data_IF_289590415184
#
_entry.id   IF_289590415184
#
_cell.length_a   1.000
_cell.length_b   1.000
_cell.length_c   1.000
_cell.angle_alpha   90.00
_cell.angle_beta   90.00
_cell.angle_gamma   90.00
#
_symmetry.space_group_name_H-M   'P 1'
#
loop_
_entity.id
_entity.type
_entity.pdbx_description
1 polymer ?
#
# COMPACT_ATOMS: atom_id res chain seq x y z
N UNK A 1 13.12 -9.31 11.43
CA UNK A 1 12.54 -8.20 11.38
C UNK A 1 12.19 -7.10 10.34
N UNK A 2 12.63 -7.35 9.05
CA UNK A 2 13.12 -6.47 8.29
C UNK A 2 12.13 -5.28 7.41
N UNK A 3 11.10 -5.61 7.76
CA UNK A 3 9.83 -4.81 7.31
C UNK A 3 10.28 -3.50 8.35
N UNK A 4 10.27 -3.37 9.53
CA UNK A 4 10.46 -2.43 10.45
C UNK A 4 11.61 -1.51 10.05
N UNK A 5 12.72 -1.52 10.32
CA UNK A 5 13.35 -1.36 9.71
C UNK A 5 13.61 -0.75 8.53
N UNK A 6 13.19 -1.77 7.51
CA UNK A 6 12.67 -0.45 6.24
C UNK A 6 11.78 0.68 6.01
N UNK A 7 10.33 0.53 6.74
CA UNK A 7 9.65 1.12 6.48
C UNK A 7 9.87 2.46 7.99
N UNK A 8 10.91 2.21 8.43
CA UNK A 8 11.51 3.54 9.56
C UNK A 8 12.33 4.40 8.69
N UNK A 9 12.76 3.98 7.56
CA UNK A 9 13.80 4.54 6.55
C UNK A 9 13.24 5.44 5.44
N UNK A 10 12.16 4.56 5.01
CA UNK A 10 10.85 5.14 4.23
C UNK A 10 10.61 6.63 5.21
N UNK A 11 10.03 6.21 6.27
CA UNK A 11 9.45 7.36 6.95
C UNK A 11 9.87 8.47 7.35
N UNK A 12 11.31 8.28 7.37
CA UNK A 12 12.84 9.57 7.43
C UNK A 12 12.46 10.28 6.10
N UNK A 13 12.80 9.34 4.56
CA UNK A 13 13.29 10.16 3.58
C UNK A 13 11.80 10.11 2.65
N UNK A 14 10.67 10.02 2.96
CA UNK A 14 9.57 10.01 2.14
C UNK A 14 8.33 11.26 2.82
N UNK A 15 7.95 12.02 1.83
CA UNK A 15 6.70 12.89 2.28
C UNK A 15 5.75 11.64 2.12
N UNK A 16 4.34 12.42 3.06
CA UNK A 16 2.92 11.67 2.65
C UNK A 16 2.59 11.51 1.13
N UNK A 17 2.82 12.53 0.09
CA UNK A 17 2.81 12.46 -1.58
C UNK A 17 3.20 10.70 -1.92
N UNK A 18 4.52 10.50 -1.51
CA UNK A 18 5.54 9.55 -1.86
C UNK A 18 5.22 8.32 -1.13
N UNK A 19 5.14 8.26 -0.06
CA UNK A 19 4.34 7.20 0.80
C UNK A 19 2.89 7.29 0.55
N UNK A 20 2.18 7.79 -0.64
CA UNK A 20 0.81 7.09 -1.43
C UNK A 20 1.01 6.82 -2.22
N UNK A 21 1.96 6.57 -3.37
CA UNK A 21 2.50 6.35 -3.91
C UNK A 21 3.10 5.49 -4.00
N UNK A 22 3.62 4.78 -3.66
CA UNK A 22 4.48 3.66 -2.76
C UNK A 22 2.80 2.59 -2.89
N UNK A 23 2.62 2.79 -1.85
CA UNK A 23 1.02 2.20 -1.38
C UNK A 23 0.05 2.12 -2.82
N UNK A 24 -0.13 2.53 -3.91
CA UNK A 24 -0.42 2.49 -4.99
C UNK A 24 -0.12 1.89 -5.75
N UNK A 25 1.12 1.89 -5.84
CA UNK A 25 2.13 0.68 -6.39
C UNK A 25 2.13 -0.71 -6.23
N UNK A 26 1.89 -0.63 -4.97
CA UNK A 26 1.62 -1.98 -4.35
C UNK A 26 0.43 -2.63 -4.40
N UNK A 27 -0.56 -1.81 -4.03
CA UNK A 27 -2.14 -2.48 -5.14
C UNK A 27 -1.92 -2.93 -6.08
N UNK A 28 -1.41 -2.28 -7.13
CA UNK A 28 -1.65 -2.28 -8.93
C UNK A 28 -0.74 -3.93 -8.84
N UNK A 29 0.59 -4.30 -7.85
CA UNK A 29 0.98 -5.60 -8.44
C UNK A 29 0.22 -6.25 -7.21
N UNK A 30 -0.65 -6.02 -6.51
CA UNK A 30 -1.43 -6.97 -5.59
C UNK A 30 -2.48 -7.24 -6.52
N UNK A 31 -2.80 -6.16 -6.83
CA UNK A 31 -4.09 -6.25 -8.13
C UNK A 31 -3.43 -7.22 -9.39
N UNK A 32 -2.37 -7.19 -9.76
CA UNK A 32 -2.31 -7.78 -11.08
C UNK A 32 -2.24 -9.21 -11.24
N UNK A 33 -1.84 -10.05 -10.04
CA UNK A 33 -2.34 -11.01 -9.89
C UNK A 33 -3.86 -12.03 -10.10
N UNK A 34 -4.67 -10.71 -9.63
CA UNK A 34 -6.83 -11.42 -9.78
C UNK A 34 -6.84 -11.79 -8.34
N UNK A 35 -5.84 -12.23 -7.68
CA UNK A 35 -6.76 -12.80 -6.61
C UNK A 35 -5.94 -12.27 -5.50
N UNK A 36 -6.47 -11.42 -4.98
CA UNK A 36 -6.34 -11.04 -3.65
C UNK A 36 -6.65 -11.97 -2.02
N UNK A 37 -5.56 -12.23 -1.55
CA UNK A 37 -5.89 -13.20 -0.93
C UNK A 37 -5.72 -12.22 0.65
N UNK A 38 -6.46 -12.94 1.73
CA UNK A 38 -6.43 -12.33 3.18
C UNK A 38 -5.10 -12.17 3.50
N UNK A 39 -3.91 -12.40 2.74
CA UNK A 39 -2.76 -12.33 3.31
C UNK A 39 -2.05 -11.63 2.84
N UNK A 40 -2.48 -10.90 1.44
CA UNK A 40 -1.79 -9.77 1.30
C UNK A 40 -2.64 -8.62 1.58
N UNK A 41 -4.21 -8.84 1.77
CA UNK A 41 -4.43 -7.82 2.72
C UNK A 41 -4.16 -7.35 3.58
N UNK A 42 -3.51 -8.22 4.87
CA UNK A 42 -2.92 -8.09 5.87
C UNK A 42 -1.43 -7.47 5.86
N UNK A 43 -1.03 -7.95 4.89
CA UNK A 43 0.79 -7.45 4.16
C UNK A 43 0.70 -5.78 3.94
N UNK A 44 -0.66 -5.60 3.01
CA UNK A 44 -0.50 -4.18 2.62
C UNK A 44 -1.55 -3.17 3.81
N UNK A 45 -2.33 -3.92 4.70
CA UNK A 45 -2.46 -2.93 5.89
C UNK A 45 -1.54 -2.87 6.88
N UNK A 46 -0.95 -3.55 7.04
CA UNK A 46 0.49 -3.83 8.05
C UNK A 46 1.77 -2.62 7.60
N UNK A 47 1.87 -2.37 6.08
CA UNK A 47 2.68 -1.45 5.41
C UNK A 47 2.17 -0.08 5.76
N UNK A 48 0.60 -0.06 5.26
CA UNK A 48 0.19 1.49 5.58
C UNK A 48 0.38 2.03 7.11
N UNK A 49 0.33 0.50 8.29
CA UNK A 49 0.16 1.57 9.61
C UNK A 49 1.25 1.33 9.59
N UNK A 50 2.60 0.69 9.09
CA UNK A 50 4.15 1.20 9.62
C UNK A 50 4.69 2.51 8.82
N UNK A 51 3.57 2.92 7.58
CA UNK A 51 4.07 3.88 6.98
C UNK A 51 3.45 5.40 7.66
N UNK A 52 2.55 5.37 8.59
CA UNK A 52 1.67 5.97 9.30
C UNK A 52 0.65 6.78 8.06
N UNK A 53 0.24 6.00 7.25
CA UNK A 53 -0.80 6.61 6.27
C UNK A 53 -1.98 6.68 7.02
N UNK A 54 -3.08 7.62 6.32
CA UNK A 54 -4.03 7.59 6.95
C UNK A 54 -5.41 6.71 6.29
N UNK A 55 -6.01 6.39 7.28
CA UNK A 55 -7.06 5.24 6.46
C UNK A 55 -7.55 5.55 5.77
N UNK A 56 -8.05 6.87 5.61
CA UNK A 56 -8.76 7.27 4.67
C UNK A 56 -8.04 7.44 3.23
N UNK A 57 -6.71 7.51 3.41
CA UNK A 57 -5.48 7.72 1.90
C UNK A 57 -5.69 6.41 1.51
N UNK A 58 -5.38 5.09 2.65
CA UNK A 58 -4.90 4.10 2.07
C UNK A 58 -6.25 3.50 1.44
N UNK A 59 -7.89 3.63 1.78
CA UNK A 59 -8.95 3.87 1.26
C UNK A 59 -8.76 3.64 -0.43
N UNK A 60 -8.49 5.41 -0.23
CA UNK A 60 -8.93 5.85 -1.46
C UNK A 60 -7.31 5.28 -2.74
N UNK A 61 -6.10 4.92 -2.22
CA UNK A 61 -5.00 4.69 -2.78
C UNK A 61 -5.60 2.73 -3.45
N UNK A 62 -6.33 2.21 -2.69
CA UNK A 62 -6.61 0.93 -3.06
C UNK A 62 -8.15 1.01 -4.17
N UNK A 63 -8.96 1.75 -4.40
CA UNK A 63 -10.32 2.20 -4.89
C UNK A 63 -9.56 2.41 -6.71
N UNK A 64 -8.59 3.49 -6.44
CA UNK A 64 -7.94 4.05 -7.42
C UNK A 64 -6.58 2.60 -8.38
N UNK A 65 -6.26 1.92 -7.14
CA UNK A 65 -5.34 0.76 -8.18
C UNK A 65 -6.34 -0.16 -8.67
N UNK A 66 -7.70 -0.18 -8.07
CA UNK A 66 -8.53 -1.51 -8.24
C UNK A 66 -9.04 -0.93 -9.87
N UNK A 67 -9.53 0.67 -9.92
CA UNK A 67 -9.92 1.57 -10.79
C UNK A 67 -9.00 0.71 -12.15
N UNK A 68 -7.58 1.07 -11.71
CA UNK A 68 -6.77 1.26 -12.86
C UNK A 68 -6.38 -0.19 -13.12
N UNK A 69 -6.63 -1.31 -12.53
CA UNK A 69 -6.14 -2.68 -12.60
C UNK A 69 -7.48 -3.21 -13.53
N UNK A 70 -8.49 -2.24 -13.69
CA UNK A 70 -9.67 -3.12 -15.00
C UNK A 70 -10.48 -4.06 -14.03
N UNK A 71 -10.65 -4.21 -13.13
CA UNK A 71 -11.31 -5.85 -12.24
C UNK A 71 -12.49 -4.87 -11.75
N UNK A 72 -13.78 -5.21 -12.92
CA UNK A 72 -15.15 -5.21 -12.69
C UNK A 72 -15.38 -6.80 -12.94
#
# INVERSE_FOLDING_TARGET
TDLFAYTSRINEHFDMPQKLRMIEHMWRVAYADGRLSDHERHVMWRVADLLHIPKGAYVHAKIRAREAAGAD
#
